data_IF_850716286820
#
_entry.id   IF_850716286820
#
_cell.length_a   1.000
_cell.length_b   1.000
_cell.length_c   1.000
_cell.angle_alpha   90.00
_cell.angle_beta   90.00
_cell.angle_gamma   90.00
#
_symmetry.space_group_name_H-M   'P 1'
#
loop_
_entity.id
_entity.type
_entity.pdbx_description
1 polymer ?
#
# COMPACT_ATOMS: atom_id res chain seq x y z
N UNK A 1 -15.41 17.63 -35.20
CA UNK A 1 -16.02 17.05 -36.36
C UNK A 1 -15.04 18.03 -37.69
N UNK A 2 -13.89 18.52 -37.50
CA UNK A 2 -13.12 19.64 -38.33
C UNK A 2 -11.85 19.27 -38.98
N UNK A 3 -11.50 18.07 -38.52
CA UNK A 3 -9.65 17.99 -38.84
C UNK A 3 -9.65 16.38 -39.84
N UNK A 4 -10.71 16.28 -40.65
CA UNK A 4 -10.66 15.18 -41.44
C UNK A 4 -9.98 16.22 -42.98
N UNK A 5 -10.73 17.70 -43.28
CA UNK A 5 -11.17 17.74 -44.94
C UNK A 5 -9.82 18.24 -45.53
N UNK A 6 -8.37 18.62 -44.68
CA UNK A 6 -7.61 19.55 -45.32
C UNK A 6 -6.40 17.79 -45.52
N UNK A 7 -6.71 16.57 -45.56
CA UNK A 7 -6.06 15.81 -46.06
C UNK A 7 -5.83 15.08 -47.26
N UNK A 8 -7.13 15.40 -47.70
CA UNK A 8 -7.83 15.11 -48.98
C UNK A 8 -7.42 16.14 -49.92
N UNK A 9 -7.71 17.49 -49.30
CA UNK A 9 -7.07 18.53 -50.39
C UNK A 9 -5.86 18.32 -50.40
N UNK A 10 -4.83 18.29 -49.77
CA UNK A 10 -3.69 17.93 -50.01
C UNK A 10 -3.28 16.85 -50.78
N UNK A 11 -3.84 15.79 -51.31
CA UNK A 11 -3.64 14.62 -51.76
C UNK A 11 -3.94 14.98 -53.12
N UNK A 12 -5.57 15.82 -53.42
CA UNK A 12 -5.84 16.33 -54.28
C UNK A 12 -4.61 17.52 -55.27
N UNK A 13 -4.01 18.50 -54.36
CA UNK A 13 -3.21 18.98 -54.78
C UNK A 13 -1.63 18.67 -55.37
N UNK A 14 -1.53 17.29 -54.30
CA UNK A 14 -0.27 16.83 -55.05
C UNK A 14 -0.20 15.85 -55.93
N UNK A 15 -1.56 15.19 -56.74
CA UNK A 15 -1.90 14.47 -57.79
C UNK A 15 -2.41 15.65 -58.95
N UNK A 16 -2.93 16.67 -58.60
CA UNK A 16 -2.99 17.63 -59.61
C UNK A 16 -1.29 18.58 -60.38
N UNK A 17 -0.43 18.95 -58.82
CA UNK A 17 0.60 19.14 -59.45
C UNK A 17 1.54 18.11 -59.92
N UNK A 18 1.50 16.51 -59.99
CA UNK A 18 2.06 15.80 -60.97
C UNK A 18 1.61 15.65 -62.25
N UNK A 19 -0.03 15.54 -62.56
CA UNK A 19 -0.23 15.97 -63.45
C UNK A 19 0.35 17.11 -64.58
N UNK A 20 0.11 18.04 -63.97
CA UNK A 20 0.76 19.48 -64.65
C UNK A 20 2.40 19.32 -64.94
N UNK A 21 2.98 18.71 -64.15
CA UNK A 21 4.54 18.20 -64.52
C UNK A 21 4.45 17.44 -65.53
N UNK A 22 3.92 16.29 -65.45
CA UNK A 22 3.59 15.17 -66.91
C UNK A 22 3.32 16.15 -68.12
N UNK A 23 2.47 16.92 -67.90
CA UNK A 23 2.17 17.86 -68.93
C UNK A 23 2.73 19.02 -69.63
N UNK A 24 3.08 19.43 -68.85
CA UNK A 24 4.40 20.51 -69.00
C UNK A 24 5.92 19.56 -70.08
N UNK A 25 6.28 18.32 -68.92
CA UNK A 25 7.12 17.15 -69.92
C UNK A 25 6.60 16.92 -71.29
N UNK A 26 5.20 16.57 -71.18
CA UNK A 26 5.17 16.40 -72.90
C UNK A 26 5.33 17.41 -73.78
N UNK A 27 4.57 18.58 -73.41
CA UNK A 27 4.63 19.72 -74.07
C UNK A 27 6.06 20.42 -74.75
N UNK A 28 7.03 19.83 -74.22
CA UNK A 28 7.77 20.23 -74.08
C UNK A 28 8.88 18.98 -74.56
N UNK A 29 8.31 18.15 -74.87
CA UNK A 29 8.86 16.83 -75.54
C UNK A 29 8.31 17.22 -77.40
N UNK A 30 6.99 17.30 -77.19
CA UNK A 30 6.25 18.06 -78.78
C UNK A 30 7.00 18.97 -79.35
N UNK A 31 7.49 20.37 -78.20
CA UNK A 31 8.14 21.26 -79.02
C UNK A 31 9.39 20.89 -79.44
N UNK A 32 10.09 19.93 -79.36
CA UNK A 32 11.35 19.43 -80.04
C UNK A 32 10.89 18.16 -81.51
N UNK A 33 9.77 19.18 -82.32
CA UNK A 33 9.77 18.36 -83.40
C UNK A 33 10.32 19.24 -84.62
N UNK A 34 11.27 18.47 -85.35
CA UNK A 34 11.74 18.76 -86.42
C UNK A 34 12.46 19.98 -86.64
N UNK A 35 13.81 19.69 -86.59
CA UNK A 35 15.43 20.02 -87.25
C UNK A 35 16.14 19.17 -87.01
N UNK A 36 16.61 18.77 -88.31
CA UNK A 36 17.82 17.76 -88.17
C UNK A 36 18.98 17.90 -87.87
N UNK A 37 19.54 17.68 -86.95
CA UNK A 37 21.25 17.66 -86.82
C UNK A 37 21.29 16.18 -85.96
N UNK A 38 20.88 14.75 -86.64
CA UNK A 38 21.59 13.64 -86.02
C UNK A 38 23.14 13.50 -87.32
N UNK A 39 23.86 14.32 -86.55
CA UNK A 39 25.33 13.73 -86.77
C UNK A 39 26.17 14.26 -86.49
N UNK A 40 26.28 14.87 -85.48
CA UNK A 40 27.60 15.51 -84.40
C UNK A 40 27.36 15.15 -82.88
N UNK A 41 26.50 14.48 -82.35
CA UNK A 41 26.37 14.24 -81.20
C UNK A 41 27.01 12.99 -80.42
N UNK A 42 27.72 12.47 -81.15
CA UNK A 42 28.33 10.78 -80.67
C UNK A 42 29.88 11.23 -79.03
N UNK A 43 30.16 12.36 -79.67
CA UNK A 43 31.31 12.34 -78.69
C UNK A 43 31.17 13.61 -77.67
N UNK A 44 30.25 13.90 -77.21
CA UNK A 44 30.33 14.79 -75.68
C UNK A 44 29.35 14.76 -75.16
N UNK A 45 28.55 13.22 -74.96
CA UNK A 45 27.25 12.96 -74.18
C UNK A 45 28.05 12.82 -72.93
N UNK A 46 29.43 12.08 -72.84
CA UNK A 46 29.56 12.02 -71.05
C UNK A 46 30.28 13.10 -70.65
N UNK A 47 30.51 14.51 -70.81
CA UNK A 47 30.58 15.43 -70.33
C UNK A 47 29.51 16.54 -69.63
N UNK A 48 28.34 16.53 -69.77
CA UNK A 48 27.33 17.17 -69.74
C UNK A 48 26.30 16.44 -68.69
N UNK A 49 26.65 14.93 -68.25
CA UNK A 49 26.03 14.18 -67.44
C UNK A 49 26.67 14.17 -66.03
N UNK A 50 27.70 14.99 -65.77
CA UNK A 50 28.60 14.87 -64.39
C UNK A 50 27.95 15.63 -63.89
N UNK A 51 27.78 17.10 -64.16
CA UNK A 51 26.85 17.81 -63.21
C UNK A 51 25.43 17.47 -62.44
N UNK A 52 24.65 17.23 -63.40
CA UNK A 52 23.41 16.50 -62.63
C UNK A 52 23.67 15.26 -61.99
N UNK A 53 24.47 14.15 -61.83
CA UNK A 53 24.51 13.73 -61.00
C UNK A 53 24.87 14.19 -59.44
N UNK A 54 25.86 15.14 -60.02
CA UNK A 54 25.99 15.72 -58.17
C UNK A 54 25.21 16.43 -57.73
N UNK A 55 24.28 17.62 -58.67
CA UNK A 55 22.99 18.48 -58.29
C UNK A 55 22.18 16.93 -57.65
N UNK A 56 21.93 15.80 -58.01
CA UNK A 56 21.09 15.10 -57.34
C UNK A 56 21.27 14.90 -56.17
N UNK A 57 23.00 14.21 -55.86
CA UNK A 57 22.91 13.76 -54.71
C UNK A 57 22.86 14.80 -53.79
N UNK A 58 22.94 15.98 -54.03
CA UNK A 58 22.51 17.67 -52.91
C UNK A 58 21.39 17.96 -52.72
N UNK A 59 20.42 17.66 -53.66
CA UNK A 59 18.54 17.72 -53.14
C UNK A 59 18.10 17.09 -52.27
N UNK A 60 18.80 15.48 -52.69
CA UNK A 60 18.17 14.68 -52.43
C UNK A 60 18.32 13.41 -50.72
N UNK A 61 19.49 14.46 -50.07
CA UNK A 61 20.18 14.57 -48.87
C UNK A 61 19.33 15.54 -47.19
N UNK A 62 18.91 16.02 -47.92
CA UNK A 62 17.73 16.55 -46.73
C UNK A 62 16.31 15.81 -46.15
N UNK A 63 16.15 15.08 -47.24
CA UNK A 63 14.79 14.60 -47.81
C UNK A 63 15.02 13.21 -47.07
N UNK A 64 16.09 12.57 -47.02
CA UNK A 64 16.47 10.95 -46.25
C UNK A 64 16.83 11.64 -44.66
N UNK A 65 17.43 12.42 -44.46
CA UNK A 65 17.50 12.65 -43.29
C UNK A 65 16.43 13.09 -42.58
N UNK A 66 15.27 14.41 -43.19
CA UNK A 66 14.22 14.32 -42.81
C UNK A 66 13.72 13.32 -41.85
N UNK A 67 13.31 12.23 -43.13
CA UNK A 67 12.83 10.69 -43.05
C UNK A 67 13.17 9.92 -41.95
N UNK A 68 14.96 9.67 -41.81
CA UNK A 68 15.21 8.89 -40.74
C UNK A 68 15.10 9.78 -39.01
N UNK A 69 15.04 11.37 -39.15
CA UNK A 69 14.33 11.82 -37.68
C UNK A 69 13.39 11.57 -37.07
N UNK A 70 12.54 11.32 -38.51
CA UNK A 70 11.14 11.76 -37.86
C UNK A 70 10.64 10.23 -37.54
N UNK A 71 11.28 8.85 -37.68
CA UNK A 71 10.98 7.67 -37.63
C UNK A 71 12.26 7.33 -36.12
N UNK A 72 13.30 7.93 -36.02
CA UNK A 72 13.71 8.11 -34.81
C UNK A 72 13.12 8.83 -33.74
N UNK A 73 12.22 9.66 -33.67
CA UNK A 73 11.60 10.26 -32.52
C UNK A 73 10.11 9.38 -32.44
N UNK A 74 9.76 8.55 -33.10
CA UNK A 74 8.16 7.54 -32.81
C UNK A 74 9.07 6.39 -32.24
N UNK A 75 10.20 5.97 -32.95
CA UNK A 75 10.95 4.69 -31.79
C UNK A 75 11.26 5.14 -30.76
N UNK A 76 11.72 6.22 -30.48
CA UNK A 76 12.46 7.07 -28.78
C UNK A 76 11.01 7.05 -28.09
N UNK A 77 9.69 7.89 -28.45
CA UNK A 77 8.48 7.60 -27.87
C UNK A 77 7.76 6.79 -27.52
N UNK A 78 8.30 5.29 -28.26
CA UNK A 78 7.59 4.12 -27.83
C UNK A 78 8.56 2.85 -26.62
N UNK A 79 9.95 3.24 -26.75
CA UNK A 79 10.85 3.20 -25.95
C UNK A 79 10.20 3.48 -24.40
N UNK A 80 10.44 4.85 -24.27
CA UNK A 80 9.90 5.91 -23.36
C UNK A 80 8.86 5.42 -22.94
N UNK A 81 7.33 4.92 -23.14
CA UNK A 81 6.53 4.50 -22.95
C UNK A 81 6.25 3.35 -22.43
N UNK A 82 7.40 2.39 -23.05
CA UNK A 82 7.45 0.65 -22.82
C UNK A 82 7.77 1.01 -21.35
N UNK A 83 9.42 1.60 -21.40
CA UNK A 83 10.06 2.00 -19.87
C UNK A 83 9.18 2.27 -18.62
N UNK A 84 8.23 3.43 -18.95
CA UNK A 84 7.07 3.92 -18.05
C UNK A 84 6.28 2.80 -17.43
N UNK A 85 5.71 1.94 -18.54
CA UNK A 85 4.91 0.30 -18.04
C UNK A 85 5.76 -0.64 -17.88
N UNK A 86 6.86 -0.96 -17.93
CA UNK A 86 7.74 -1.55 -16.82
C UNK A 86 8.40 -1.04 -15.86
N UNK A 87 8.13 0.30 -15.71
CA UNK A 87 8.14 0.65 -14.28
C UNK A 87 7.57 0.71 -13.22
N UNK A 88 6.35 1.05 -13.88
CA UNK A 88 5.04 0.76 -13.45
C UNK A 88 4.65 -0.81 -12.93
N UNK A 89 4.76 -1.83 -13.47
CA UNK A 89 4.83 -3.02 -13.42
C UNK A 89 5.36 -3.37 -12.16
N UNK A 90 6.76 -2.80 -12.42
CA UNK A 90 7.62 -3.37 -11.14
C UNK A 90 7.22 -2.73 -10.22
N UNK A 91 6.94 -1.67 -9.96
CA UNK A 91 6.56 -1.12 -8.69
C UNK A 91 5.14 -1.58 -8.13
N UNK A 92 4.51 -1.93 -9.06
CA UNK A 92 3.21 -2.81 -8.36
C UNK A 92 3.61 -4.14 -7.67
N UNK A 93 4.63 -4.77 -8.66
CA UNK A 93 4.33 -5.88 -8.05
C UNK A 93 5.71 -5.83 -7.04
N UNK A 94 6.22 -4.65 -6.68
CA UNK A 94 7.03 -4.78 -5.23
C UNK A 94 6.05 -4.82 -4.06
N UNK A 95 5.04 -3.47 -4.81
CA UNK A 95 4.18 -3.22 -3.28
C UNK A 95 2.89 -4.72 -3.06
N UNK A 96 2.97 -5.48 -4.15
CA UNK A 96 2.48 -6.89 -4.02
C UNK A 96 3.29 -7.61 -2.95
N UNK A 97 4.17 -7.66 -3.62
CA UNK A 97 5.40 -8.58 -3.10
C UNK A 97 5.22 -7.98 -1.22
N UNK A 98 5.32 -6.91 -1.37
CA UNK A 98 5.36 -6.10 0.31
C UNK A 98 4.27 -6.57 1.56
N UNK A 99 3.07 -6.99 0.30
CA UNK A 99 1.85 -7.18 1.13
C UNK A 99 1.92 -8.77 1.41
N UNK A 100 1.74 -9.16 0.36
CA UNK A 100 1.95 -11.04 1.13
C UNK A 100 2.99 -11.18 1.66
N UNK A 101 4.32 -10.79 1.92
CA UNK A 101 5.34 -11.05 2.31
C UNK A 101 4.36 -10.47 4.34
N UNK A 102 3.72 -9.23 3.99
CA UNK A 102 3.51 -9.10 5.77
C UNK A 102 2.17 -10.33 5.84
N UNK A 103 1.47 -10.06 4.77
CA UNK A 103 0.11 -11.35 5.22
C UNK A 103 0.82 -12.48 5.80
N UNK A 104 1.62 -13.02 5.15
CA UNK A 104 2.17 -14.31 5.08
C UNK A 104 3.34 -14.11 7.01
N UNK A 105 3.57 -13.57 7.33
CA UNK A 105 4.52 -13.15 8.20
C UNK A 105 3.37 -12.95 9.54
N UNK A 106 2.36 -12.40 9.61
CA UNK A 106 0.89 -12.31 10.39
C UNK A 106 0.59 -13.58 10.54
N UNK A 107 0.85 -14.33 9.36
CA UNK A 107 -0.27 -15.70 9.28
C UNK A 107 0.52 -16.65 9.71
N UNK A 108 1.84 -16.48 9.66
CA UNK A 108 2.91 -17.34 11.21
C UNK A 108 2.93 -17.06 11.99
N UNK A 109 2.88 -16.05 12.74
CA UNK A 109 2.78 -15.59 13.83
C UNK A 109 1.53 -15.75 14.41
N UNK A 110 0.40 -15.45 13.57
CA UNK A 110 -0.95 -15.83 14.34
C UNK A 110 -0.97 -17.75 14.58
N UNK A 111 -0.13 -18.72 13.79
CA UNK A 111 -0.28 -20.43 13.85
C UNK A 111 0.77 -20.37 15.24
N UNK A 112 1.76 -19.35 14.95
CA UNK A 112 2.92 -19.82 16.13
C UNK A 112 2.46 -20.08 17.78
N UNK A 113 1.79 -18.33 18.16
CA UNK A 113 1.08 -17.94 19.06
C UNK A 113 0.09 -19.48 19.37
N UNK A 114 -0.95 -19.69 18.28
CA UNK A 114 -1.77 -21.04 18.94
C UNK A 114 -1.49 -21.64 18.95
N UNK A 115 -0.24 -22.94 18.26
CA UNK A 115 0.78 -23.65 18.91
C UNK A 115 1.32 -23.21 19.96
N UNK A 116 1.82 -22.20 20.44
CA UNK A 116 2.09 -21.82 22.37
C UNK A 116 1.03 -22.24 22.86
N UNK A 117 0.05 -21.88 23.11
CA UNK A 117 -1.22 -21.38 23.60
C UNK A 117 -2.92 -22.92 23.38
N UNK A 118 -2.17 -23.82 23.52
CA UNK A 118 -3.18 -25.03 22.76
C UNK A 118 -4.25 -24.96 24.28
N UNK A 119 -4.70 -24.20 24.99
CA UNK A 119 -5.47 -24.35 26.03
C UNK A 119 -6.92 -23.01 26.01
N UNK A 120 -6.43 -22.52 24.96
CA UNK A 120 -7.57 -21.87 24.38
C UNK A 120 -7.99 -22.29 22.77
N UNK A 121 -9.02 -21.90 22.85
CA UNK A 121 -9.80 -22.46 21.92
C UNK A 121 -10.09 -21.18 20.90
N UNK A 122 -9.35 -21.00 19.69
CA UNK A 122 -9.51 -19.83 19.15
C UNK A 122 -9.43 -19.66 17.46
N UNK A 123 -10.19 -18.60 17.25
CA UNK A 123 -10.10 -18.32 15.46
C UNK A 123 -9.31 -16.99 14.99
N UNK A 124 -8.72 -17.57 14.35
CA UNK A 124 -7.57 -15.87 13.43
C UNK A 124 -8.54 -15.28 12.62
N UNK A 125 -8.08 -14.20 12.95
CA UNK A 125 -8.88 -13.02 11.88
C UNK A 125 -7.97 -11.96 11.02
N UNK A 126 -8.18 -11.21 10.17
CA UNK A 126 -7.13 -10.28 9.55
C UNK A 126 -8.52 -9.06 10.14
N UNK A 127 -7.57 -7.72 10.37
CA UNK A 127 -8.39 -6.73 10.63
C UNK A 127 -8.48 -5.83 8.86
N UNK A 128 -9.85 -5.71 8.52
CA UNK A 128 -10.32 -5.15 7.71
C UNK A 128 -10.44 -3.57 7.31
N UNK A 129 -10.88 -2.88 8.65
CA UNK A 129 -10.91 -1.49 8.97
C UNK A 129 -10.63 -1.07 10.62
N UNK A 130 -9.75 0.06 10.56
CA UNK A 130 -9.79 0.80 11.95
C UNK A 130 -11.13 1.52 11.92
N UNK A 131 -11.56 1.82 13.05
CA UNK A 131 -11.95 3.43 13.12
C UNK A 131 -11.21 4.24 13.50
N UNK A 132 -11.64 5.70 12.82
CA UNK A 132 -10.51 6.63 13.35
C UNK A 132 -10.98 7.58 14.38
N UNK A 133 -11.84 6.95 15.01
CA UNK A 133 -12.97 7.99 16.43
C UNK A 133 -12.10 7.52 17.65
N UNK A 134 -11.90 8.89 17.57
CA UNK A 134 -11.01 8.87 19.12
C UNK A 134 -11.90 8.52 20.57
N UNK A 135 -13.03 8.71 20.64
CA UNK A 135 -13.80 8.68 21.64
C UNK A 135 -14.43 7.39 21.70
N UNK A 136 -14.71 6.63 20.87
CA UNK A 136 -14.68 4.81 20.62
C UNK A 136 -14.19 4.20 19.64
N UNK A 137 -12.50 4.36 19.68
CA UNK A 137 -11.82 3.44 19.05
C UNK A 137 -11.93 1.57 18.77
N UNK A 138 -12.47 1.66 17.97
CA UNK A 138 -13.08 0.10 17.33
C UNK A 138 -12.05 -0.50 15.80
N UNK A 139 -12.05 -1.73 15.81
CA UNK A 139 -11.25 -2.28 15.08
C UNK A 139 -12.00 -3.63 14.52
N UNK A 140 -12.64 -3.39 13.32
CA UNK A 140 -13.51 -4.12 12.32
C UNK A 140 -12.35 -5.77 11.89
N UNK A 141 -13.10 -6.85 11.96
CA UNK A 141 -12.41 -8.24 11.84
C UNK A 141 -13.19 -8.45 11.11
N UNK A 142 -12.59 -9.42 9.71
CA UNK A 142 -13.17 -10.45 8.57
C UNK A 142 -13.55 -11.40 9.29
N UNK A 143 -14.00 -11.73 10.21
CA UNK A 143 -14.52 -13.16 10.81
C UNK A 143 -15.79 -12.56 11.72
N UNK A 144 -16.75 -13.76 12.11
CA UNK A 144 -17.95 -13.04 12.70
C UNK A 144 -18.21 -14.64 13.61
N UNK A 145 -19.77 -14.46 13.67
CA UNK A 145 -20.36 -15.41 14.29
C UNK A 145 -20.26 -16.84 13.38
N UNK A 146 -20.31 -16.54 12.07
CA UNK A 146 -20.05 -18.26 11.43
C UNK A 146 -18.89 -18.70 11.62
N UNK A 147 -17.85 -18.14 12.24
CA UNK A 147 -16.53 -18.72 12.17
C UNK A 147 -16.33 -19.19 13.47
N UNK A 148 -16.71 -18.56 14.80
CA UNK A 148 -17.15 -19.39 16.01
C UNK A 148 -16.85 -17.93 17.05
N UNK A 149 -16.70 -16.23 16.46
CA UNK A 149 -16.74 -15.53 17.29
C UNK A 149 -17.79 -15.09 18.23
N UNK A 150 -17.78 -15.10 19.50
CA UNK A 150 -18.80 -14.32 20.03
C UNK A 150 -19.01 -13.21 20.92
N UNK A 151 -19.59 -12.67 21.59
CA UNK A 151 -19.79 -11.03 22.07
C UNK A 151 -19.16 -11.37 23.50
N UNK A 152 -17.73 -10.16 23.73
CA UNK A 152 -17.11 -10.70 24.88
C UNK A 152 -16.10 -11.35 24.65
N UNK A 153 -15.83 -11.75 23.61
CA UNK A 153 -14.46 -12.94 23.62
C UNK A 153 -13.40 -12.09 23.24
N UNK A 154 -12.30 -12.50 23.83
CA UNK A 154 -11.05 -11.74 24.29
C UNK A 154 -10.42 -11.70 22.93
N UNK A 155 -9.67 -10.54 22.68
CA UNK A 155 -8.97 -10.01 21.26
C UNK A 155 -7.61 -10.25 21.57
N UNK A 156 -6.68 -10.99 20.79
CA UNK A 156 -4.92 -11.27 21.11
C UNK A 156 -4.33 -10.64 19.90
N UNK A 157 -3.52 -9.54 19.59
CA UNK A 157 -2.37 -10.18 18.39
C UNK A 157 -1.24 -10.77 18.84
N UNK A 158 -0.73 -11.15 18.07
CA UNK A 158 1.01 -12.09 17.66
C UNK A 158 1.88 -10.86 18.19
N UNK A 159 2.71 -10.49 18.60
CA UNK A 159 3.75 -9.42 19.12
C UNK A 159 5.15 -10.61 19.50
N UNK A 160 6.25 -9.97 19.35
CA UNK A 160 7.15 -10.70 19.14
C UNK A 160 7.66 -11.73 20.33
N UNK A 161 7.25 -11.33 21.49
CA UNK A 161 7.11 -12.04 23.20
C UNK A 161 5.92 -12.88 23.32
N UNK A 162 5.43 -13.25 22.07
CA UNK A 162 3.64 -14.34 22.49
C UNK A 162 2.82 -13.37 21.92
N UNK A 163 1.51 -13.37 22.59
CA UNK A 163 0.47 -12.47 22.22
C UNK A 163 0.30 -11.36 23.50
N UNK A 164 -0.33 -10.34 22.83
CA UNK A 164 -0.37 -8.91 23.89
C UNK A 164 -2.17 -8.99 23.53
N UNK A 165 -3.21 -8.49 24.53
CA UNK A 165 -4.41 -8.30 24.77
C UNK A 165 -4.42 -6.89 23.88
N UNK A 166 -5.51 -7.05 23.00
CA UNK A 166 -6.44 -6.07 21.88
C UNK A 166 -7.11 -5.32 22.38
N UNK A 167 -7.94 -6.23 22.96
CA UNK A 167 -9.49 -5.40 23.28
C UNK A 167 -10.54 -7.26 23.56
N UNK A 168 -11.61 -6.63 23.03
CA UNK A 168 -12.80 -7.25 22.90
C UNK A 168 -13.83 -7.48 22.06
N UNK A 169 -14.38 -8.44 21.52
CA UNK A 169 -15.40 -8.19 20.66
C UNK A 169 -16.67 -7.25 21.38
N UNK A 170 -17.27 -6.34 20.78
CA UNK A 170 -18.07 -5.43 21.56
C UNK A 170 -19.50 -6.25 20.50
N UNK A 171 -19.44 -6.26 19.50
CA UNK A 171 -21.01 -6.65 18.33
C UNK A 171 -20.42 -7.77 17.31
N UNK A 172 -21.07 -8.63 17.36
CA UNK A 172 -20.72 -9.70 16.17
C UNK A 172 -22.00 -9.64 15.21
N UNK A 173 -21.16 -9.92 13.74
CA UNK A 173 -22.45 -10.25 12.38
C UNK A 173 -22.29 -11.55 12.19
N UNK A 174 -22.85 -12.49 11.47
CA UNK A 174 -22.29 -13.51 10.42
C UNK A 174 -20.79 -13.96 9.76
N UNK A 175 -20.32 -12.56 9.45
CA UNK A 175 -18.84 -12.41 8.68
C UNK A 175 -18.26 -11.39 9.44
N UNK A 176 -18.06 -10.58 10.27
CA UNK A 176 -17.52 -9.93 11.13
C UNK A 176 -17.58 -9.78 12.37
N UNK A 177 -16.74 -9.41 13.03
CA UNK A 177 -16.50 -8.70 14.18
C UNK A 177 -16.35 -7.10 14.78
N UNK A 178 -16.89 -6.37 15.27
CA UNK A 178 -15.79 -5.01 16.11
C UNK A 178 -15.43 -5.25 17.23
N UNK A 179 -14.50 -5.08 17.32
CA UNK A 179 -13.41 -5.26 19.07
C UNK A 179 -13.33 -4.07 19.15
N UNK A 180 -14.19 -4.00 20.51
CA UNK A 180 -13.94 -2.67 21.53
C UNK A 180 -12.00 -2.55 21.88
N UNK A 181 -10.89 -1.73 21.21
CA UNK A 181 -9.73 -1.48 21.93
C UNK A 181 -9.39 -1.17 23.46
N UNK A 182 -8.28 -1.42 23.81
CA UNK A 182 -7.67 -1.50 24.89
C UNK A 182 -7.64 0.97 25.21
N UNK A 183 -7.81 1.10 24.39
CA UNK A 183 -8.09 2.92 24.12
C UNK A 183 -9.40 3.49 24.29
N UNK A 184 -10.50 2.85 23.90
CA UNK A 184 -11.79 2.99 24.46
C UNK A 184 -11.59 3.23 25.53
N UNK A 185 -12.18 4.75 26.34
CA UNK A 185 -12.62 5.00 27.50
C UNK A 185 -13.42 4.43 28.07
N UNK A 186 -14.60 3.30 27.12
CA UNK A 186 -15.13 2.73 28.01
C UNK A 186 -15.13 1.20 28.58
N UNK A 187 -13.72 1.02 27.91
CA UNK A 187 -13.27 -0.15 28.58
C UNK A 187 -12.30 -0.25 30.29
N UNK A 188 -12.62 -1.01 30.65
CA UNK A 188 -11.78 -1.54 31.70
C UNK A 188 -11.07 -2.91 32.50
N UNK A 189 -9.81 -3.25 31.79
CA UNK A 189 -9.51 -4.55 32.11
C UNK A 189 -8.69 -4.43 33.62
N UNK A 190 -8.92 -5.65 34.25
CA UNK A 190 -8.34 -6.05 35.51
C UNK A 190 -7.01 -6.67 35.61
N UNK A 191 -6.04 -5.98 35.85
CA UNK A 191 -4.71 -6.25 35.38
C UNK A 191 -3.89 -6.84 37.00
N UNK A 192 -2.35 -7.80 36.57
CA UNK A 192 -1.65 -7.39 37.45
C UNK A 192 -0.28 -7.33 36.81
N UNK A 193 0.64 -6.56 37.81
CA UNK A 193 2.30 -6.47 37.49
C UNK A 193 2.97 -7.63 37.64
N UNK A 194 3.15 -8.48 37.09
CA UNK A 194 4.08 -9.41 36.75
C UNK A 194 5.39 -8.97 37.81
N UNK A 195 5.65 -9.62 39.10
CA UNK A 195 6.58 -8.86 39.60
C UNK A 195 6.54 -9.60 41.12
N UNK A 196 7.58 -9.73 42.39
CA UNK A 196 7.63 -10.17 43.61
C UNK A 196 6.16 -9.84 44.22
N UNK A 197 5.66 -9.06 44.48
CA UNK A 197 4.43 -9.07 45.02
C UNK A 197 3.17 -8.98 44.73
N UNK A 198 3.34 -9.29 43.16
CA UNK A 198 1.76 -9.13 42.53
C UNK A 198 1.19 -7.74 42.81
N UNK A 199 0.89 -6.72 41.80
CA UNK A 199 0.37 -5.56 41.97
C UNK A 199 -0.79 -5.41 41.15
N UNK A 200 -2.31 -5.54 41.49
CA UNK A 200 -3.36 -5.62 40.91
C UNK A 200 -4.16 -3.86 40.73
N UNK A 201 -4.65 -3.92 39.85
CA UNK A 201 -4.98 -2.69 39.51
C UNK A 201 -6.04 -2.63 38.02
N UNK A 202 -6.57 -1.47 38.04
CA UNK A 202 -7.13 -1.53 36.14
C UNK A 202 -6.65 -0.99 35.04
N UNK A 203 -6.74 -1.29 34.29
CA UNK A 203 -6.09 -0.33 32.88
C UNK A 203 -7.36 0.39 32.27
N UNK A 204 -6.88 1.53 32.22
CA UNK A 204 -8.11 2.22 31.29
C UNK A 204 -6.88 2.84 30.70
N UNK A 205 -7.26 4.07 29.05
CA UNK A 205 -6.58 4.95 28.37
C UNK A 205 -6.22 5.66 29.31
N UNK A 206 -4.89 6.19 28.89
CA UNK A 206 -4.46 7.46 29.01
C UNK A 206 -5.02 8.58 28.93
N UNK A 207 -5.63 9.21 30.08
CA UNK A 207 -6.12 10.77 30.13
C UNK A 207 -5.18 12.00 29.06
N UNK A 208 -3.97 12.08 29.33
CA UNK A 208 -2.16 12.85 29.26
C UNK A 208 -1.73 12.60 27.75
N UNK A 209 -1.31 11.04 27.50
CA UNK A 209 -0.89 10.95 26.03
C UNK A 209 -1.59 9.59 25.25
N UNK A 210 -1.91 10.40 24.21
CA UNK A 210 -2.71 9.21 23.35
C UNK A 210 -1.73 8.06 22.94
N UNK A 211 -2.10 6.60 23.17
CA UNK A 211 -1.66 5.18 22.81
C UNK A 211 -1.08 5.01 23.90
N UNK A 212 -1.04 5.30 25.49
CA UNK A 212 -0.49 5.04 26.16
C UNK A 212 -1.78 4.16 27.25
N UNK A 213 -1.50 3.81 28.46
CA UNK A 213 -2.00 3.13 29.07
C UNK A 213 -1.73 3.66 30.77
N UNK A 214 -3.33 3.80 31.49
CA UNK A 214 -2.55 4.15 33.10
C UNK A 214 -3.60 2.52 33.63
N UNK A 215 -2.94 2.20 34.62
CA UNK A 215 -3.16 1.54 35.80
C UNK A 215 -3.52 2.00 36.70
N UNK A 216 -4.65 2.21 37.28
CA UNK A 216 -4.88 2.54 38.18
C UNK A 216 -5.47 2.00 39.72
N UNK A 217 -5.49 2.28 40.98
CA UNK A 217 -5.99 1.45 41.74
C UNK A 217 -4.93 0.82 42.66
N UNK A 218 -4.07 0.87 41.55
CA UNK A 218 -2.56 -0.04 42.08
C UNK A 218 -2.10 0.29 43.61
N UNK A 219 -2.13 -0.50 45.06
CA UNK A 219 -1.79 -0.07 46.63
C UNK A 219 -0.73 0.85 46.32
N UNK A 220 -0.67 1.66 47.01
CA UNK A 220 0.97 2.24 47.38
C UNK A 220 1.91 1.70 48.30
N UNK A 221 1.67 0.52 49.07
CA UNK A 221 2.47 -0.35 49.40
C UNK A 221 2.89 -1.31 48.55
N UNK A 222 2.99 -1.49 47.35
CA UNK A 222 2.92 -2.75 46.49
C UNK A 222 4.56 -2.08 45.64
N UNK A 223 5.49 -2.53 45.31
CA UNK A 223 6.39 -2.26 45.12
C UNK A 223 6.72 -2.50 43.64
N UNK A 224 6.32 -1.34 42.58
CA UNK A 224 6.89 -1.82 41.36
C UNK A 224 7.48 -1.47 40.47
N UNK A 225 8.56 -1.60 39.70
CA UNK A 225 9.60 -1.05 38.62
C UNK A 225 9.16 -1.03 37.30
N UNK A 226 9.83 0.32 37.11
CA UNK A 226 9.72 0.67 35.73
C UNK A 226 10.56 -0.71 34.48
N UNK A 227 10.13 -1.25 33.66
CA UNK A 227 10.50 -2.25 33.04
C UNK A 227 9.35 -3.95 33.32
N UNK A 228 8.59 -3.47 34.39
CA UNK A 228 7.56 -4.11 34.76
C UNK A 228 6.58 -4.84 33.19
N UNK A 229 6.36 -5.88 33.71
CA UNK A 229 5.67 -6.28 32.86
C UNK A 229 3.64 -6.23 33.33
N UNK A 230 3.01 -5.95 32.57
CA UNK A 230 1.48 -6.12 32.23
C UNK A 230 0.76 -7.18 32.13
N UNK A 231 -0.13 -8.03 33.01
CA UNK A 231 -0.44 -9.18 32.62
C UNK A 231 -2.14 -8.64 32.73
N UNK A 232 -3.11 -9.63 32.03
CA UNK A 232 -3.86 -9.62 32.93
C UNK A 232 -4.30 -10.34 34.32
N UNK A 233 -5.52 -10.25 35.02
CA UNK A 233 -5.51 -10.94 36.32
C UNK A 233 -6.51 -11.63 36.08
N UNK A 234 -7.11 -12.17 35.24
CA UNK A 234 -8.33 -12.98 35.35
C UNK A 234 -9.42 -12.87 36.12
N UNK A 235 -9.44 -11.93 36.63
CA UNK A 235 -10.13 -11.46 37.84
C UNK A 235 -11.31 -9.93 37.67
N UNK A 236 -12.40 -10.39 37.67
CA UNK A 236 -13.53 -9.59 37.43
C UNK A 236 -14.72 -9.47 38.31
N UNK A 237 -14.11 -9.67 39.55
CA UNK A 237 -15.16 -9.78 41.12
C UNK A 237 -16.07 -10.80 40.96
N UNK A 238 -17.77 -10.10 40.91
CA UNK A 238 -18.58 -11.28 41.11
C UNK A 238 -18.89 -11.47 39.77
N UNK A 239 -18.98 -11.10 38.65
CA UNK A 239 -19.39 -11.67 37.39
C UNK A 239 -18.57 -12.81 36.20
N UNK A 240 -17.87 -13.24 37.14
CA UNK A 240 -16.74 -14.34 36.09
C UNK A 240 -15.64 -13.58 35.40
N UNK A 241 -14.68 -13.69 34.58
CA UNK A 241 -13.62 -12.92 34.48
C UNK A 241 -14.04 -12.91 33.02
N UNK A 242 -13.58 -11.29 32.43
CA UNK A 242 -13.98 -11.36 30.86
C UNK A 242 -12.76 -11.85 29.97
N UNK A 243 -11.71 -12.03 30.87
CA UNK A 243 -10.62 -11.96 30.30
C UNK A 243 -9.64 -13.38 30.93
N UNK A 244 -9.21 -14.00 30.34
CA UNK A 244 -8.08 -15.30 30.63
C UNK A 244 -7.09 -14.55 31.82
N UNK A 245 -6.27 -15.39 32.25
CA UNK A 245 -5.55 -14.82 33.21
C UNK A 245 -3.93 -14.56 32.67
N UNK A 246 -3.04 -13.92 32.98
CA UNK A 246 -1.39 -13.75 32.13
C UNK A 246 -1.74 -13.59 30.73
N UNK A 247 -2.45 -12.92 30.07
CA UNK A 247 -2.55 -12.13 29.10
C UNK A 247 -1.72 -11.12 28.68
N UNK A 248 -0.67 -11.14 28.33
CA UNK A 248 0.27 -9.73 28.06
C UNK A 248 -0.57 -8.43 27.66
N UNK A 249 0.10 -7.19 28.18
CA UNK A 249 -0.90 -6.43 27.41
C UNK A 249 0.32 -5.14 27.70
N UNK A 250 0.95 -4.62 28.37
CA UNK A 250 2.21 -3.77 28.22
C UNK A 250 3.55 -3.95 29.22
N UNK A 251 3.93 -2.72 29.21
CA UNK A 251 5.02 -2.85 29.99
C UNK A 251 5.00 -1.41 30.28
N UNK A 252 5.14 -1.21 32.28
CA UNK A 252 5.24 -0.05 32.84
C UNK A 252 6.47 1.04 32.44
N UNK A 253 6.13 1.70 32.12
CA UNK A 253 7.36 3.08 32.17
C UNK A 253 7.23 3.82 33.34
N UNK A 254 6.59 4.44 33.74
CA UNK A 254 6.24 5.30 34.57
C UNK A 254 5.70 4.90 35.64
N UNK A 255 5.91 5.28 37.19
CA UNK A 255 5.21 5.21 38.60
C UNK A 255 5.07 6.48 39.06
N UNK A 256 3.52 6.61 39.20
CA UNK A 256 3.66 7.88 39.85
C UNK A 256 3.28 7.94 41.35
N UNK A 257 4.44 8.33 41.90
CA UNK A 257 4.15 8.32 43.53
C UNK A 257 3.46 9.48 43.84
N UNK A 258 2.15 9.50 44.23
CA UNK A 258 1.45 10.16 44.76
C UNK A 258 1.75 10.53 45.89
N UNK A 259 1.52 11.41 46.17
CA UNK A 259 1.78 12.65 47.77
C UNK A 259 1.02 11.80 49.04
N UNK A 260 1.62 12.06 50.05
CA UNK A 260 0.92 11.28 51.37
C UNK A 260 -0.07 11.73 51.60
N UNK A 261 -0.78 10.47 51.57
CA UNK A 261 -2.47 10.55 51.80
C UNK A 261 -3.17 9.86 50.80
N UNK A 262 -2.96 9.66 49.39
CA UNK A 262 -3.58 8.85 48.61
C UNK A 262 -3.30 7.06 49.09
N UNK A 263 -4.09 6.71 49.21
CA UNK A 263 -4.15 4.97 49.45
C UNK A 263 -3.81 3.95 48.16
N UNK A 264 -3.73 4.80 46.53
CA UNK A 264 -3.61 4.04 45.64
C UNK A 264 -2.45 5.15 45.00
N UNK A 265 -2.02 4.13 43.98
CA UNK A 265 -0.83 4.98 42.87
C UNK A 265 -1.51 4.69 41.88
N UNK A 266 -0.70 5.39 40.49
CA UNK A 266 -0.88 5.51 39.52
C UNK A 266 0.23 5.15 38.81
N UNK A 267 -0.01 3.95 37.36
CA UNK A 267 1.00 3.26 36.85
C UNK A 267 1.11 4.00 35.46
N UNK A 268 1.86 4.62 34.70
CA UNK A 268 2.01 4.32 33.23
C UNK A 268 1.92 3.27 32.54
N UNK A 269 1.73 2.81 31.53
CA UNK A 269 1.74 1.19 30.73
C UNK A 269 2.23 1.42 29.28
N UNK A 270 3.11 1.35 28.52
CA UNK A 270 3.37 1.12 27.00
C UNK A 270 2.58 0.06 26.71
N UNK A 271 1.26 -0.49 26.03
CA UNK A 271 1.02 -1.14 25.51
C UNK A 271 2.52 -2.05 24.22
N UNK A 272 1.90 -3.65 24.41
CA UNK A 272 2.35 -4.33 23.51
C UNK A 272 2.27 -4.11 21.87
N UNK A 273 0.97 -3.85 21.97
CA UNK A 273 0.02 -3.96 20.94
C UNK A 273 0.46 -2.18 20.27
N UNK A 274 0.60 -1.88 18.73
CA UNK A 274 0.33 -1.15 17.84
C UNK A 274 -0.83 -1.10 17.30
N UNK A 275 -1.88 -0.21 17.84
CA UNK A 275 -2.97 0.33 17.51
C UNK A 275 -3.24 0.67 16.37
N UNK A 276 -2.53 1.49 15.71
CA UNK A 276 -2.30 2.19 14.67
C UNK A 276 -1.58 1.15 13.04
N UNK A 277 -1.60 0.21 13.23
CA UNK A 277 -0.82 -0.94 12.59
C UNK A 277 -1.07 -2.07 12.94
N UNK A 278 -2.80 -2.75 13.46
CA UNK A 278 -2.92 -4.28 13.55
C UNK A 278 -3.35 -4.85 12.11
N UNK A 279 -2.53 -5.86 11.66
CA UNK A 279 -2.70 -6.98 10.99
C UNK A 279 -3.68 -8.00 10.98
N UNK A 280 -3.30 -8.94 12.11
CA UNK A 280 -4.05 -9.72 11.94
C UNK A 280 -4.19 -10.22 13.64
N UNK A 281 -5.05 -11.01 13.82
CA UNK A 281 -5.48 -10.75 15.60
C UNK A 281 -5.65 -12.44 15.33
N UNK A 282 -6.39 -12.62 16.96
CA UNK A 282 -6.47 -14.25 17.20
C UNK A 282 -7.15 -13.74 18.42
N UNK A 283 -8.77 -14.57 17.82
CA UNK A 283 -9.85 -14.36 18.79
C UNK A 283 -9.78 -15.60 20.11
N UNK A 284 -10.11 -15.53 21.32
CA UNK A 284 -10.09 -16.28 21.93
C UNK A 284 -11.68 -16.73 22.64
N UNK A 285 -11.97 -18.50 22.05
CA UNK A 285 -13.76 -18.50 22.11
C UNK A 285 -13.81 -18.79 23.97
N UNK A 286 -14.15 -18.09 24.38
CA UNK A 286 -14.79 -17.93 25.86
C UNK A 286 -16.19 -18.77 25.97
N UNK A 287 -16.22 -19.84 26.08
CA UNK A 287 -16.90 -21.47 26.47
C UNK A 287 -17.08 -21.35 28.26
#
# INVERSE_FOLDING_TARGET
MLLSKNRVIRRRAVVGLLIAASLMLLTASYREGSTGVVGSMQRNVVSVTAPFATAAHRVTRPFVDGWHWTTGLIHARNQTAELHRLQNRVGRDESTIKELTQQLRTAQQNAHWVQENPQFKTVSGSVIATSPDTDTPSVLLGIGSDDGVALNDPVVAPVSDGGALVGRVKAVTGSTATVQVLLDPAIGVTATVQGEQGANGTIVPSTGTPGELTMAEVPQSVLVKNGDTVVTSGFTGKLGSLYPDGIPIGRVTYVQNNDLGQQSKQIQVTPFVNFDNLGGVVVLEMN
#
